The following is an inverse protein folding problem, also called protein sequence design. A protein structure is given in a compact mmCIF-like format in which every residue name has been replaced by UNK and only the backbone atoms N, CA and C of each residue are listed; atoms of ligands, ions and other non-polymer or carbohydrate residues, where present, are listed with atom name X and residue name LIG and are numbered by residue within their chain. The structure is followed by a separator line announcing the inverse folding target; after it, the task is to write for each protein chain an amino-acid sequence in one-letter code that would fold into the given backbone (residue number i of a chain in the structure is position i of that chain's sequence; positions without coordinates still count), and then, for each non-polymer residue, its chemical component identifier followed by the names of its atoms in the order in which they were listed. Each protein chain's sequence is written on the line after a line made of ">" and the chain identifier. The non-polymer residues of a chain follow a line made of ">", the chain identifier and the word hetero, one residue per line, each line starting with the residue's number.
data_IF_392349083205
#
_entry.id   IF_392349083205
#
_cell.length_a   1.000
_cell.length_b   1.000
_cell.length_c   1.000
_cell.angle_alpha   90.00
_cell.angle_beta   90.00
_cell.angle_gamma   90.00
#
_symmetry.space_group_name_H-M   'P 1'
#
loop_
_entity.id
_entity.type
_entity.pdbx_description
1 polymer ?
#
# COMPACT_ATOMS: atom_id res chain seq x y z
N UNK A 1 -2.03 -6.15 -31.36
CA UNK A 1 -2.49 -7.63 -31.67
C UNK A 1 -2.75 -9.14 -30.57
N UNK A 2 -3.80 -9.77 -30.90
CA UNK A 2 -3.99 -10.61 -29.58
C UNK A 2 -3.74 -12.04 -30.54
N UNK A 3 -3.61 -12.54 -30.06
CA UNK A 3 -3.38 -14.46 -30.81
C UNK A 3 -4.72 -15.27 -30.25
N UNK A 4 -4.83 -15.98 -31.10
CA UNK A 4 -6.01 -17.22 -30.96
C UNK A 4 -5.28 -18.52 -30.31
N UNK A 5 -5.72 -19.01 -29.44
CA UNK A 5 -5.14 -20.50 -29.57
C UNK A 5 -6.09 -21.34 -30.31
N UNK A 6 -6.24 -22.60 -31.14
CA UNK A 6 -7.12 -22.96 -32.05
C UNK A 6 -6.86 -24.67 -31.79
N UNK A 7 -7.97 -24.79 -31.69
CA UNK A 7 -7.79 -26.95 -31.50
C UNK A 7 -8.57 -27.11 -32.65
N UNK A 8 -7.80 -27.63 -34.09
CA UNK A 8 -8.18 -28.49 -34.72
C UNK A 8 -9.54 -29.75 -34.50
N UNK A 9 -10.35 -29.57 -34.91
CA UNK A 9 -11.54 -30.75 -34.79
C UNK A 9 -10.95 -31.90 -35.76
N UNK A 10 -11.99 -33.49 -34.96
CA UNK A 10 -10.79 -34.39 -35.18
C UNK A 10 -11.02 -34.85 -37.00
N UNK A 11 -11.59 -33.77 -37.57
CA UNK A 11 -11.17 -33.99 -39.64
C UNK A 11 -10.46 -33.15 -39.80
N UNK A 12 -9.54 -32.42 -38.76
CA UNK A 12 -8.47 -31.42 -39.64
C UNK A 12 -9.06 -30.18 -39.89
N UNK A 13 -10.63 -30.09 -40.52
CA UNK A 13 -10.71 -29.49 -41.68
C UNK A 13 -11.37 -27.46 -40.65
N UNK A 14 -11.76 -27.93 -39.58
CA UNK A 14 -12.40 -26.69 -38.56
C UNK A 14 -11.41 -25.92 -37.88
N UNK A 15 -10.76 -24.80 -37.47
CA UNK A 15 -10.19 -24.74 -36.47
C UNK A 15 -11.40 -23.93 -35.39
N UNK A 16 -11.40 -24.55 -34.13
CA UNK A 16 -11.55 -23.81 -33.12
C UNK A 16 -11.22 -23.08 -32.23
N UNK A 17 -11.50 -21.84 -32.19
CA UNK A 17 -10.79 -20.86 -30.83
C UNK A 17 -10.89 -21.61 -29.86
N UNK A 18 -10.09 -21.94 -28.84
CA UNK A 18 -10.03 -22.19 -27.12
C UNK A 18 -9.75 -20.90 -26.21
N UNK A 19 -9.21 -19.96 -26.50
CA UNK A 19 -8.50 -18.81 -25.94
C UNK A 19 -7.72 -17.72 -27.23
N UNK A 20 -8.73 -16.29 -26.47
CA UNK A 20 -7.73 -15.44 -27.29
C UNK A 20 -6.86 -14.76 -25.92
N UNK A 21 -6.14 -14.79 -26.26
CA UNK A 21 -4.48 -13.94 -25.44
C UNK A 21 -4.17 -12.50 -25.88
N UNK A 22 -4.27 -11.61 -24.87
CA UNK A 22 -4.00 -10.26 -25.54
C UNK A 22 -2.84 -9.33 -24.11
N UNK A 23 -1.90 -9.85 -24.49
CA UNK A 23 -0.29 -9.42 -24.25
C UNK A 23 -0.06 -7.93 -24.76
N UNK A 24 -0.17 -6.87 -23.86
CA UNK A 24 0.59 -5.99 -24.57
C UNK A 24 2.35 -5.51 -24.41
N UNK A 25 2.52 -5.78 -25.91
CA UNK A 25 3.89 -5.82 -25.41
C UNK A 25 4.87 -4.53 -25.55
N UNK A 26 6.13 -4.63 -24.95
CA UNK A 26 6.71 -3.00 -25.01
C UNK A 26 6.90 -2.63 -26.06
N UNK A 27 8.13 -1.49 -26.37
CA UNK A 27 8.16 -0.92 -27.51
C UNK A 27 9.78 -1.89 -28.83
N UNK A 28 10.39 -2.47 -27.33
CA UNK A 28 11.65 -3.37 -27.88
C UNK A 28 10.92 -4.71 -27.89
N UNK A 29 9.89 -5.34 -27.20
CA UNK A 29 9.19 -6.73 -27.71
C UNK A 29 8.31 -6.56 -28.97
N UNK A 30 8.25 -5.37 -29.43
CA UNK A 30 7.53 -5.03 -30.60
C UNK A 30 8.40 -5.64 -31.78
N UNK A 31 9.98 -5.46 -31.70
CA UNK A 31 10.28 -5.95 -32.61
C UNK A 31 11.27 -7.42 -32.92
N UNK A 32 10.40 -8.41 -32.09
CA UNK A 32 10.61 -9.47 -31.88
C UNK A 32 9.54 -9.96 -33.06
N UNK A 33 10.03 -11.25 -33.76
CA UNK A 33 9.57 -12.06 -35.00
C UNK A 33 8.30 -12.64 -33.95
N UNK A 34 7.02 -13.07 -35.10
CA UNK A 34 5.95 -13.36 -34.59
C UNK A 34 5.96 -14.79 -33.73
N UNK A 35 6.73 -15.61 -33.87
CA UNK A 35 6.95 -16.87 -33.10
C UNK A 35 7.54 -16.76 -31.76
N UNK A 36 8.56 -15.09 -31.68
CA UNK A 36 9.15 -15.41 -31.08
C UNK A 36 8.02 -14.17 -29.61
N UNK A 37 7.29 -13.98 -30.25
CA UNK A 37 6.43 -12.65 -29.49
C UNK A 37 5.14 -13.75 -29.14
N UNK A 38 4.62 -15.17 -30.13
CA UNK A 38 3.75 -15.79 -29.50
C UNK A 38 4.50 -16.75 -28.00
N UNK A 39 5.76 -17.27 -28.16
CA UNK A 39 6.43 -17.58 -27.34
C UNK A 39 6.11 -16.78 -25.74
N UNK A 40 6.78 -15.28 -26.12
CA UNK A 40 6.86 -14.21 -24.82
C UNK A 40 5.45 -14.25 -24.51
N UNK A 41 4.60 -14.52 -25.20
CA UNK A 41 3.04 -14.59 -24.93
C UNK A 41 3.03 -15.78 -24.30
N UNK A 42 2.73 -17.10 -24.53
CA UNK A 42 2.77 -17.87 -23.58
C UNK A 42 3.30 -18.12 -22.06
N UNK A 43 4.77 -17.74 -22.35
CA UNK A 43 5.31 -17.51 -21.08
C UNK A 43 5.15 -16.42 -20.19
N UNK A 44 4.42 -15.35 -20.53
CA UNK A 44 3.72 -14.46 -19.80
C UNK A 44 3.14 -15.11 -19.29
N UNK A 45 2.31 -15.57 -20.10
CA UNK A 45 0.57 -16.79 -19.34
C UNK A 45 1.09 -16.96 -18.64
N UNK A 46 2.42 -18.24 -18.42
CA UNK A 46 2.47 -18.89 -17.45
C UNK A 46 3.10 -18.24 -16.58
N UNK A 47 3.86 -17.06 -16.65
CA UNK A 47 4.42 -16.18 -15.21
C UNK A 47 3.13 -14.92 -15.22
N UNK A 48 2.55 -15.14 -14.50
CA UNK A 48 1.26 -14.38 -13.97
C UNK A 48 1.25 -14.51 -12.60
N UNK A 49 2.33 -14.20 -11.82
CA UNK A 49 2.93 -13.53 -10.70
C UNK A 49 2.34 -11.80 -10.25
N UNK A 50 2.01 -12.04 -8.85
CA UNK A 50 2.00 -10.76 -8.53
C UNK A 50 3.03 -10.26 -7.91
N UNK A 51 3.88 -9.29 -7.66
CA UNK A 51 5.11 -8.60 -7.38
C UNK A 51 4.49 -7.90 -6.09
N UNK A 52 5.45 -7.84 -5.02
CA UNK A 52 5.44 -7.19 -3.91
C UNK A 52 7.19 -6.36 -4.01
N UNK A 53 7.45 -5.34 -3.53
CA UNK A 53 8.54 -5.34 -2.98
C UNK A 53 8.31 -4.13 -1.74
N UNK A 54 9.08 -3.85 -0.92
CA UNK A 54 8.94 -3.43 0.75
C UNK A 54 10.35 -2.77 1.03
N UNK A 55 10.01 -2.24 1.24
CA UNK A 55 11.47 -0.90 2.15
C UNK A 55 11.08 -0.58 4.24
N UNK A 56 12.26 -0.69 4.67
CA UNK A 56 12.00 0.00 5.76
C UNK A 56 12.96 0.95 6.67
N UNK A 57 12.22 1.73 7.49
CA UNK A 57 13.01 3.18 7.12
C UNK A 57 12.97 3.43 9.04
N UNK A 58 14.47 3.11 9.79
CA UNK A 58 14.33 3.23 11.36
C UNK A 58 15.77 4.48 11.26
N UNK A 59 15.16 5.90 11.95
CA UNK A 59 16.21 6.61 12.52
C UNK A 59 15.27 7.68 13.42
N UNK A 60 15.91 8.34 13.76
CA UNK A 60 15.75 9.61 14.74
C UNK A 60 14.18 9.87 14.94
N UNK A 61 13.93 10.08 13.81
CA UNK A 61 12.67 10.58 13.79
C UNK A 61 11.54 9.93 13.84
N UNK A 62 11.90 8.34 13.33
CA UNK A 62 10.54 7.20 13.93
C UNK A 62 10.98 6.24 13.05
N UNK A 63 10.15 5.42 12.92
CA UNK A 63 10.11 3.79 12.02
C UNK A 63 9.09 3.96 11.50
N UNK A 64 9.74 3.89 10.19
CA UNK A 64 8.41 3.54 8.92
C UNK A 64 8.83 2.12 7.82
N UNK A 65 7.84 1.61 7.26
CA UNK A 65 7.13 1.09 6.66
C UNK A 65 6.79 1.42 5.31
N UNK A 66 7.63 0.69 4.07
CA UNK A 66 6.67 0.54 2.93
C UNK A 66 6.78 -0.58 2.06
N UNK A 67 5.45 -1.00 1.66
CA UNK A 67 5.19 -1.53 1.06
C UNK A 67 4.34 -1.55 -0.61
N UNK A 68 4.42 -2.09 -1.53
CA UNK A 68 3.98 -2.13 -2.98
C UNK A 68 3.90 -3.36 -3.52
N UNK A 69 2.19 -3.55 -3.52
CA UNK A 69 2.18 -4.87 -4.65
C UNK A 69 1.47 -4.57 -6.02
N UNK A 70 2.61 -5.05 -7.08
CA UNK A 70 2.13 -4.84 -8.35
C UNK A 70 1.16 -5.96 -8.87
N UNK A 71 -0.16 -5.67 -9.07
CA UNK A 71 -0.81 -7.13 -9.94
C UNK A 71 -0.09 -7.17 -11.20
N UNK A 72 -0.62 -8.15 -11.80
CA UNK A 72 -0.46 -9.06 -12.93
C UNK A 72 -0.76 -7.81 -14.52
N UNK A 73 -1.75 -7.07 -13.97
CA UNK A 73 -2.08 -5.53 -15.22
C UNK A 73 -0.94 -4.51 -14.70
N UNK A 74 0.29 -4.73 -13.70
CA UNK A 74 0.86 -3.55 -13.41
C UNK A 74 0.14 -2.67 -13.12
N UNK A 75 -0.97 -2.56 -12.46
CA UNK A 75 -1.70 -1.56 -11.05
C UNK A 75 -0.50 -1.82 -9.80
N UNK A 76 -0.45 -0.53 -9.55
CA UNK A 76 0.24 -0.55 -8.01
C UNK A 76 -0.46 -0.64 -7.21
N UNK A 77 -0.49 -1.09 -5.88
CA UNK A 77 -1.28 -0.66 -4.37
C UNK A 77 -0.21 0.17 -3.28
N UNK A 78 0.05 0.74 -3.10
CA UNK A 78 1.21 1.20 -2.30
C UNK A 78 0.60 1.00 -0.93
N UNK A 79 1.11 0.61 0.57
CA UNK A 79 1.10 0.55 2.10
C UNK A 79 2.12 1.03 2.96
N UNK A 80 1.70 1.77 3.43
CA UNK A 80 3.00 2.44 4.56
C UNK A 80 2.24 2.44 6.31
N UNK A 81 2.95 2.13 7.14
CA UNK A 81 2.57 2.60 8.17
C UNK A 81 3.71 3.22 9.20
N UNK A 82 3.88 3.30 10.51
CA UNK A 82 4.61 3.72 11.31
C UNK A 82 4.82 2.88 12.47
N UNK A 83 5.65 2.68 12.63
CA UNK A 83 5.89 1.69 14.19
C UNK A 83 6.07 2.58 15.61
N UNK A 84 5.26 2.43 16.43
CA UNK A 84 5.05 3.02 17.40
C UNK A 84 6.18 2.42 18.60
N UNK A 85 7.08 1.66 18.37
CA UNK A 85 8.06 0.66 19.11
C UNK A 85 9.54 0.87 18.81
N UNK A 86 10.26 0.90 19.58
CA UNK A 86 11.53 1.16 19.15
C UNK A 86 12.49 -0.25 18.60
N UNK A 87 12.76 0.27 16.72
CA UNK A 87 13.01 -1.23 16.44
C UNK A 87 14.38 -0.57 15.67
N UNK A 88 15.15 -1.29 15.27
CA UNK A 88 16.22 -1.63 14.18
C UNK A 88 16.09 -1.14 13.04
N UNK A 89 17.00 -1.01 12.10
CA UNK A 89 16.70 -1.24 10.78
C UNK A 89 16.37 -2.71 10.32
N UNK A 90 16.76 -3.75 10.74
CA UNK A 90 16.43 -5.28 10.45
C UNK A 90 14.68 -5.43 10.64
N UNK A 91 14.27 -4.99 11.90
CA UNK A 91 13.30 -5.39 12.61
C UNK A 91 12.40 -4.35 11.81
N UNK A 92 12.49 -3.57 11.10
CA UNK A 92 11.38 -2.43 10.40
C UNK A 92 11.32 -2.86 8.88
N UNK A 93 12.19 -3.84 8.42
CA UNK A 93 12.72 -4.15 7.20
C UNK A 93 11.65 -5.90 7.43
N UNK A 94 11.92 -6.80 8.41
CA UNK A 94 11.18 -7.98 8.46
C UNK A 94 9.45 -8.08 8.44
N UNK A 95 9.36 -6.18 9.73
CA UNK A 95 7.88 -5.62 10.23
C UNK A 95 6.75 -5.26 8.44
N UNK A 96 8.04 -4.72 7.72
CA UNK A 96 8.18 -4.36 6.72
C UNK A 96 7.40 -5.56 5.11
N UNK A 97 8.10 -6.68 5.28
CA UNK A 97 7.66 -8.10 4.78
C UNK A 97 6.36 -8.96 4.87
N UNK A 98 6.29 -8.97 6.70
CA UNK A 98 5.06 -9.33 6.82
C UNK A 98 4.03 -8.58 7.05
N UNK A 99 3.70 -7.16 7.02
CA UNK A 99 3.01 -5.77 6.41
C UNK A 99 2.40 -6.61 5.04
N UNK A 100 3.29 -6.54 4.22
CA UNK A 100 2.99 -6.88 3.02
C UNK A 100 2.55 -8.36 2.58
N UNK A 101 3.20 -9.36 3.28
CA UNK A 101 2.52 -10.82 2.86
C UNK A 101 0.86 -10.96 3.25
N UNK A 102 1.11 -9.96 4.51
CA UNK A 102 -0.30 -10.11 5.27
C UNK A 102 -1.63 -9.50 4.41
N UNK A 103 -1.11 -8.11 3.73
CA UNK A 103 -1.89 -7.69 2.52
C UNK A 103 -2.28 -8.38 1.47
N UNK A 104 -1.14 -9.06 0.77
CA UNK A 104 -1.52 -10.09 -0.24
C UNK A 104 -2.13 -11.09 0.12
N UNK A 105 -1.93 -11.85 1.43
CA UNK A 105 -3.15 -13.36 2.07
C UNK A 105 -4.63 -12.49 2.04
N UNK A 106 -5.06 -11.35 2.73
CA UNK A 106 -5.96 -10.45 2.63
C UNK A 106 -6.57 -9.75 1.21
N UNK A 107 -6.14 -10.01 0.47
CA UNK A 107 -6.27 -9.48 -0.73
C UNK A 107 -6.63 -11.15 -1.42
N UNK A 108 -6.40 -12.27 -1.06
CA UNK A 108 -6.19 -13.53 -1.62
C UNK A 108 -5.22 -13.70 -2.70
N UNK A 109 -4.70 -13.92 -2.89
CA UNK A 109 -3.05 -13.60 -3.93
C UNK A 109 -2.87 -14.63 -3.34
N UNK A 110 -2.48 -15.54 -4.73
CA UNK A 110 -1.80 -16.82 -4.25
C UNK A 110 -0.25 -17.38 -4.69
N UNK A 111 -0.28 -16.24 -5.74
CA UNK A 111 1.16 -16.15 -6.22
C UNK A 111 2.10 -14.94 -6.37
N UNK A 112 3.20 -15.18 -5.58
CA UNK A 112 3.25 -13.81 -5.05
C UNK A 112 5.26 -13.98 -5.24
N UNK A 113 5.55 -12.65 -6.25
CA UNK A 113 6.93 -12.53 -6.32
C UNK A 113 7.89 -11.39 -5.36
N UNK A 114 8.07 -11.71 -4.45
CA UNK A 114 9.10 -10.35 -3.25
C UNK A 114 10.19 -10.39 -3.78
N UNK A 115 10.52 -9.00 -3.94
CA UNK A 115 11.12 -8.44 -4.60
C UNK A 115 12.31 -6.97 -3.18
N UNK A 116 13.30 -7.41 -3.25
CA UNK A 116 14.30 -6.59 -2.26
C UNK A 116 15.49 -6.42 -2.53
N UNK A 117 16.00 -5.41 -2.43
CA UNK A 117 17.90 -4.77 -2.33
C UNK A 117 18.26 -4.99 -1.28
N UNK A 118 17.74 -5.83 -0.33
CA UNK A 118 18.49 -6.09 0.99
C UNK A 118 18.99 -7.63 0.81
N UNK A 119 20.16 -7.91 0.20
CA UNK A 119 20.85 -9.00 0.57
C UNK A 119 20.55 -9.70 1.61
N UNK A 120 20.87 -9.48 2.67
CA UNK A 120 20.96 -9.88 4.06
C UNK A 120 19.68 -10.54 4.73
N UNK A 121 18.54 -9.33 4.64
CA UNK A 121 16.93 -10.45 4.80
C UNK A 121 16.47 -10.99 3.40
N UNK A 122 16.74 -11.08 2.79
CA UNK A 122 16.06 -11.85 1.73
C UNK A 122 16.81 -13.53 1.76
N UNK A 123 18.43 -13.50 2.08
CA UNK A 123 18.93 -14.68 1.94
C UNK A 123 18.64 -15.11 3.53
N UNK A 124 18.09 -14.22 4.66
CA UNK A 124 17.52 -14.93 5.88
C UNK A 124 16.39 -15.63 5.99
N UNK A 125 15.31 -14.75 5.20
CA UNK A 125 14.18 -15.29 4.97
C UNK A 125 13.79 -16.72 3.88
N UNK A 126 15.16 -17.10 2.91
CA UNK A 126 14.57 -18.09 2.28
C UNK A 126 15.48 -19.06 2.75
N UNK A 127 15.79 -18.66 3.97
CA UNK A 127 16.77 -19.82 4.97
C UNK A 127 18.00 -20.38 4.59
N UNK A 128 18.38 -19.37 3.85
CA UNK A 128 19.94 -19.25 3.07
C UNK A 128 21.09 -19.51 3.80
N UNK A 129 20.44 -18.21 5.45
CA UNK A 129 22.14 -17.74 6.19
C UNK A 129 20.88 -18.31 7.65
N UNK A 130 21.53 -18.23 8.49
CA UNK A 130 21.09 -18.53 9.81
C UNK A 130 20.92 -17.33 10.72
N UNK A 131 19.59 -17.30 10.97
CA UNK A 131 19.05 -16.35 12.36
C UNK A 131 19.70 -16.56 13.75
N UNK A 132 20.76 -15.67 13.83
CA UNK A 132 21.21 -15.91 15.63
C UNK A 132 20.67 -14.91 16.32
N UNK A 133 19.63 -14.00 16.06
CA UNK A 133 18.99 -13.24 17.08
C UNK A 133 18.09 -13.45 17.52
N UNK A 134 17.54 -13.98 18.85
CA UNK A 134 16.33 -15.14 19.19
C UNK A 134 14.66 -13.89 18.95
N UNK A 135 15.33 -12.82 18.51
CA UNK A 135 14.13 -12.23 18.23
C UNK A 135 13.77 -12.21 16.88
N UNK A 136 14.42 -12.19 16.08
CA UNK A 136 14.60 -12.37 14.72
C UNK A 136 13.97 -14.09 14.48
N UNK A 137 14.20 -14.93 15.31
CA UNK A 137 14.06 -16.27 15.26
C UNK A 137 12.37 -16.01 14.66
N UNK A 138 11.65 -15.60 15.58
CA UNK A 138 10.53 -15.03 15.80
C UNK A 138 9.57 -14.88 14.72
N UNK A 139 10.40 -13.72 13.74
CA UNK A 139 10.16 -13.45 12.60
C UNK A 139 10.05 -14.23 11.74
N UNK A 140 11.00 -14.82 11.46
CA UNK A 140 11.48 -16.32 10.66
C UNK A 140 10.19 -17.13 10.55
N UNK A 141 9.77 -17.79 11.94
CA UNK A 141 8.99 -18.76 12.26
C UNK A 141 7.45 -17.64 11.76
N UNK A 142 6.93 -16.90 11.75
CA UNK A 142 5.94 -16.31 11.63
C UNK A 142 5.93 -15.85 10.16
N UNK A 143 6.68 -15.35 9.54
CA UNK A 143 6.95 -15.27 7.96
C UNK A 143 7.05 -16.99 7.33
N UNK A 144 7.40 -18.16 7.80
CA UNK A 144 7.46 -19.56 7.54
C UNK A 144 5.87 -19.73 7.97
N UNK A 145 4.96 -19.09 8.85
CA UNK A 145 3.63 -19.89 8.79
C UNK A 145 2.58 -18.92 7.86
N UNK A 146 2.77 -17.33 7.78
CA UNK A 146 2.39 -16.95 6.05
C UNK A 146 3.06 -17.70 4.93
N UNK A 147 3.85 -18.12 4.40
CA UNK A 147 4.46 -18.93 3.66
C UNK A 147 3.49 -19.84 2.94
N UNK A 148 2.63 -20.46 3.85
CA UNK A 148 1.82 -21.96 3.93
C UNK A 148 0.33 -21.69 3.41
N UNK A 149 -0.06 -20.14 3.44
CA UNK A 149 -0.83 -19.76 2.48
C UNK A 149 -0.91 -19.38 1.11
N UNK A 150 0.34 -19.44 0.72
CA UNK A 150 0.75 -19.01 -0.87
C UNK A 150 0.56 -20.43 -1.59
N UNK A 151 0.33 -20.13 -3.07
CA UNK A 151 0.38 -21.66 -3.85
C UNK A 151 1.88 -21.54 -4.23
N UNK A 152 2.91 -20.25 -4.18
CA UNK A 152 3.54 -20.69 -4.83
C UNK A 152 4.38 -18.70 -4.62
N UNK A 153 5.42 -18.86 -3.46
CA UNK A 153 6.17 -17.50 -3.37
C UNK A 153 7.06 -17.79 -3.23
N UNK A 154 7.98 -16.75 -3.82
CA UNK A 154 9.62 -16.47 -4.37
C UNK A 154 10.37 -15.48 -3.77
N UNK A 155 11.30 -15.45 -3.10
CA UNK A 155 12.18 -14.32 -3.03
C UNK A 155 13.22 -13.89 -3.55
N UNK A 156 13.14 -13.15 -4.02
CA UNK A 156 14.20 -12.48 -5.54
C UNK A 156 15.29 -11.55 -4.65
N UNK A 157 16.07 -11.47 -5.10
CA UNK A 157 17.16 -9.96 -5.11
C UNK A 157 17.31 -9.57 -6.10
N UNK A 158 17.06 -8.20 -6.05
CA UNK A 158 16.83 -7.18 -7.42
C UNK A 158 17.43 -5.68 -7.09
N UNK A 159 18.11 -5.05 -7.93
CA UNK A 159 18.62 -3.92 -8.42
C UNK A 159 17.68 -2.57 -7.48
N UNK A 160 17.50 -2.06 -6.44
CA UNK A 160 16.89 -0.85 -6.83
C UNK A 160 15.69 -0.34 -7.55
N UNK A 161 16.06 0.18 -8.77
CA UNK A 161 14.99 0.72 -9.30
C UNK A 161 13.60 0.64 -9.59
N UNK A 162 13.39 -0.71 -9.03
CA UNK A 162 11.81 -0.64 -8.80
C UNK A 162 11.39 -0.67 -6.96
N UNK A 163 12.41 -0.24 -5.97
CA UNK A 163 12.49 -0.04 -4.72
C UNK A 163 12.17 1.25 -4.36
N UNK A 164 12.03 2.13 -5.06
CA UNK A 164 12.05 3.67 -5.22
C UNK A 164 11.39 3.91 -4.35
N UNK A 165 9.93 2.99 -4.61
CA UNK A 165 8.58 3.79 -4.66
C UNK A 165 8.08 3.26 -2.85
N UNK A 166 8.91 2.06 -2.53
CA UNK A 166 9.12 1.79 -1.48
C UNK A 166 9.59 2.19 -0.33
N UNK A 167 10.73 2.63 -0.83
CA UNK A 167 11.77 3.18 0.17
C UNK A 167 10.89 5.06 0.64
N UNK A 168 10.78 5.49 -0.85
CA UNK A 168 9.83 6.77 -0.25
C UNK A 168 8.65 6.50 0.73
N UNK A 169 8.02 5.68 0.91
CA UNK A 169 6.51 5.34 1.71
C UNK A 169 7.28 5.13 2.70
N UNK A 170 8.32 4.21 3.28
CA UNK A 170 8.89 4.09 4.63
C UNK A 170 9.50 5.14 5.17
N UNK A 171 10.35 5.86 4.43
CA UNK A 171 10.81 7.29 4.78
C UNK A 171 9.50 8.54 5.33
N UNK A 172 8.92 8.98 4.39
CA UNK A 172 7.51 9.73 4.91
C UNK A 172 6.83 8.63 5.89
N UNK A 173 6.91 7.63 5.80
CA UNK A 173 6.21 7.30 7.40
C UNK A 173 7.06 7.34 8.52
N UNK A 174 8.34 7.32 8.45
CA UNK A 174 8.91 7.80 9.58
C UNK A 174 9.51 8.68 10.17
N UNK A 175 9.33 10.23 9.14
CA UNK A 175 8.81 11.41 9.42
C UNK A 175 7.41 11.62 10.21
N UNK A 176 6.34 11.18 9.54
CA UNK A 176 4.59 11.93 10.09
C UNK A 176 4.63 11.39 11.51
N UNK A 177 4.77 12.11 12.63
CA UNK A 177 4.56 12.10 13.70
C UNK A 177 3.12 11.62 14.22
N UNK A 178 3.03 10.03 14.79
CA UNK A 178 1.60 9.99 15.53
C UNK A 178 1.16 11.32 16.10
N UNK A 179 0.55 12.18 16.46
CA UNK A 179 0.12 13.20 17.37
C UNK A 179 -0.21 12.37 18.64
N UNK A 180 1.14 12.79 19.57
CA UNK A 180 1.13 12.48 21.05
C UNK A 180 0.84 12.63 21.78
N UNK A 181 -0.19 12.97 21.77
CA UNK A 181 -1.32 13.98 22.63
C UNK A 181 -2.67 13.40 23.01
N UNK A 182 -3.04 12.48 21.71
CA UNK A 182 -3.88 11.30 21.27
C UNK A 182 -5.00 12.56 20.92
N UNK A 183 -4.88 14.14 20.86
CA UNK A 183 -6.02 15.01 20.29
C UNK A 183 -5.98 15.23 19.08
N UNK A 184 -7.28 15.07 18.22
CA UNK A 184 -7.35 15.49 17.25
C UNK A 184 -6.44 16.53 16.82
N UNK A 185 -5.99 16.01 14.98
CA UNK A 185 -5.34 17.33 14.66
C UNK A 185 -5.98 18.48 14.37
N UNK A 186 -7.47 18.64 14.20
CA UNK A 186 -8.26 20.07 14.35
C UNK A 186 -8.69 20.44 16.14
N UNK A 187 -7.92 19.92 16.72
CA UNK A 187 -7.90 20.03 18.86
C UNK A 187 -7.93 21.98 18.75
N UNK A 188 -6.34 22.30 18.40
CA UNK A 188 -6.63 23.53 18.40
C UNK A 188 -7.27 24.54 17.63
N UNK A 189 -8.00 24.14 16.73
CA UNK A 189 -9.20 25.06 15.98
C UNK A 189 -10.29 25.07 16.61
N UNK A 190 -10.41 23.45 16.87
CA UNK A 190 -11.84 23.93 17.97
C UNK A 190 -11.75 24.23 19.31
N UNK A 191 -10.82 24.44 19.92
CA UNK A 191 -10.42 25.15 21.25
C UNK A 191 -10.92 26.80 20.91
N UNK A 192 -10.12 27.05 19.97
CA UNK A 192 -10.38 28.54 19.50
C UNK A 192 -11.16 28.88 19.17
N UNK A 193 -12.46 28.25 18.50
CA UNK A 193 -13.61 28.16 17.70
C UNK A 193 -14.30 28.18 19.39
N UNK A 194 -14.31 27.24 19.67
CA UNK A 194 -15.45 27.22 20.65
C UNK A 194 -15.17 27.66 22.29
N UNK A 195 -13.94 28.09 22.39
CA UNK A 195 -13.77 28.75 23.72
C UNK A 195 -12.34 30.35 23.58
N UNK A 196 -12.05 30.10 22.56
CA UNK A 196 -11.71 31.81 22.31
C UNK A 196 -9.86 31.22 22.41
N UNK A 197 -10.01 29.87 23.05
CA UNK A 197 -8.13 30.03 23.36
C UNK A 197 -7.54 29.26 22.87
N UNK A 198 -5.96 29.82 23.16
CA UNK A 198 -4.64 29.48 22.44
C UNK A 198 -4.09 28.09 22.95
N UNK A 199 -3.38 27.43 22.03
CA UNK A 199 -2.42 26.62 23.08
C UNK A 199 -1.44 27.15 23.88
N UNK A 200 -1.34 26.84 25.09
CA UNK A 200 -0.65 26.97 25.89
C UNK A 200 0.80 28.00 25.31
N UNK A 201 1.60 26.89 24.82
CA UNK A 201 3.19 27.43 24.27
C UNK A 201 3.23 28.40 23.04
N UNK A 202 2.04 28.62 22.58
CA UNK A 202 1.92 29.43 21.14
C UNK A 202 2.45 30.79 21.47
N UNK A 203 3.38 31.01 20.42
CA UNK A 203 3.65 32.38 19.88
C UNK A 203 2.48 33.45 19.09
N UNK A 204 2.85 34.82 19.20
CA UNK A 204 1.82 35.55 18.30
C UNK A 204 2.02 35.02 16.68
N UNK A 205 2.84 34.87 16.31
CA UNK A 205 2.70 34.15 14.96
C UNK A 205 1.79 32.94 14.68
N UNK A 206 1.89 31.75 15.58
CA UNK A 206 1.26 30.90 15.51
C UNK A 206 -0.37 31.35 16.24
N UNK A 207 -0.59 32.23 16.40
CA UNK A 207 -2.18 32.42 17.45
C UNK A 207 -2.25 33.67 15.90
N UNK A 208 -1.63 34.09 15.32
CA UNK A 208 -2.03 34.69 13.89
C UNK A 208 -2.62 33.59 12.80
N UNK A 209 -1.57 32.80 12.58
CA UNK A 209 -2.18 31.47 11.94
C UNK A 209 -3.51 30.56 12.40
N UNK A 210 -3.42 30.48 13.55
CA UNK A 210 -4.39 30.09 13.97
C UNK A 210 -5.76 30.70 13.88
N UNK A 211 -6.05 32.10 13.96
CA UNK A 211 -6.88 32.95 13.62
C UNK A 211 -7.08 32.77 11.94
N UNK A 212 -6.20 32.61 11.11
CA UNK A 212 -6.27 32.60 9.87
C UNK A 212 -6.70 30.94 9.13
N UNK A 213 -6.49 30.32 10.03
CA UNK A 213 -6.90 28.80 9.56
C UNK A 213 -8.40 28.92 10.15
N UNK A 214 -8.87 29.19 11.50
CA UNK A 214 -9.96 29.04 11.96
C UNK A 214 -11.31 29.64 10.84
N UNK A 215 -10.75 30.74 10.21
CA UNK A 215 -11.60 31.05 8.86
C UNK A 215 -12.61 29.80 8.33
N UNK A 216 -11.71 29.16 7.76
CA UNK A 216 -11.86 27.80 6.66
C UNK A 216 -13.24 27.03 7.31
N UNK A 217 -13.08 26.86 8.87
CA UNK A 217 -14.16 26.20 9.87
C UNK A 217 -14.93 26.61 10.17
N UNK A 218 -16.24 25.63 10.59
CA UNK A 218 -17.23 26.16 11.23
C UNK A 218 -17.81 25.09 11.87
N UNK A 219 -18.48 25.14 13.25
CA UNK A 219 -19.06 24.61 13.97
C UNK A 219 -20.28 24.03 13.96
N UNK A 220 -21.03 23.05 13.47
CA UNK A 220 -22.71 23.03 13.73
C UNK A 220 -22.70 21.80 14.67
N UNK A 221 -23.49 22.32 15.58
CA UNK A 221 -24.43 20.93 16.83
C UNK A 221 -23.03 20.53 17.20
N UNK A 222 -22.01 21.04 17.85
CA UNK A 222 -20.41 20.46 18.57
C UNK A 222 -19.66 19.96 17.56
N UNK A 223 -20.13 19.67 16.07
CA UNK A 223 -19.30 19.09 15.28
C UNK A 223 -18.42 20.13 14.22
N UNK A 224 -17.19 19.89 13.85
CA UNK A 224 -16.21 20.79 13.36
C UNK A 224 -16.35 20.34 11.75
N UNK A 225 -16.80 21.71 11.06
CA UNK A 225 -16.72 21.34 9.40
C UNK A 225 -15.23 21.81 9.24
N UNK A 226 -15.00 21.58 8.13
CA UNK A 226 -14.14 22.61 6.78
C UNK A 226 -15.21 22.68 5.74
N UNK A 227 -14.89 24.29 4.99
CA UNK A 227 -15.78 25.04 4.07
C UNK A 227 -14.81 24.15 2.81
N UNK A 228 -15.34 23.70 2.07
CA UNK A 228 -14.93 23.15 0.93
C UNK A 228 -14.77 24.06 -0.13
N UNK A 229 -14.05 24.26 -1.57
CA UNK A 229 -14.42 25.13 -2.39
C UNK A 229 -15.44 25.80 -2.68
N UNK A 230 -16.41 24.41 -2.78
CA UNK A 230 -17.51 24.38 -3.46
C UNK A 230 -18.61 24.45 -2.20
N UNK A 231 -18.47 25.02 -1.36
CA UNK A 231 -19.27 25.21 -0.12
C UNK A 231 -20.02 23.97 0.48
N UNK A 232 -19.60 23.34 0.26
CA UNK A 232 -19.42 21.72 1.07
C UNK A 232 -19.04 21.76 2.49
N UNK A 233 -19.20 21.41 3.19
CA UNK A 233 -19.03 21.36 4.54
C UNK A 233 -18.13 19.71 4.77
N UNK A 234 -17.11 19.39 5.15
CA UNK A 234 -16.48 18.35 5.12
C UNK A 234 -16.12 18.08 6.87
N UNK A 235 -16.82 16.71 7.22
CA UNK A 235 -16.96 16.66 8.63
C UNK A 235 -14.90 16.55 8.71
N UNK A 236 -14.86 17.11 10.10
CA UNK A 236 -13.68 16.56 10.76
C UNK A 236 -13.53 15.76 11.31
N UNK A 237 -12.73 14.47 11.20
CA UNK A 237 -12.67 13.29 11.91
C UNK A 237 -11.45 13.13 12.37
N UNK A 238 -11.32 12.61 13.77
CA UNK A 238 -10.27 12.09 14.22
C UNK A 238 -9.62 10.84 13.86
N UNK A 239 -8.22 10.37 14.15
CA UNK A 239 -7.97 9.13 13.62
C UNK A 239 -8.42 8.14 13.73
N UNK A 240 -8.94 7.88 15.49
CA UNK A 240 -9.96 6.67 15.76
C UNK A 240 -11.24 6.74 14.98
N UNK A 241 -12.08 7.69 15.21
CA UNK A 241 -13.38 7.65 14.30
C UNK A 241 -13.35 7.25 12.21
N UNK A 242 -11.83 8.25 11.38
CA UNK A 242 -11.64 7.91 10.21
C UNK A 242 -11.05 6.27 10.04
N UNK A 243 -10.26 5.19 10.85
CA UNK A 243 -10.64 4.28 11.08
C UNK A 243 -11.89 3.31 11.05
N UNK A 244 -12.54 3.82 12.17
CA UNK A 244 -14.30 3.20 11.85
C UNK A 244 -14.75 3.24 10.73
N UNK A 245 -14.63 4.53 10.20
CA UNK A 245 -15.08 4.63 8.78
C UNK A 245 -14.83 4.02 7.36
N UNK A 246 -13.53 3.80 7.81
CA UNK A 246 -12.78 2.89 6.85
C UNK A 246 -13.01 1.41 6.91
N UNK A 247 -13.13 1.33 8.08
CA UNK A 247 -13.38 -0.50 8.32
C UNK A 247 -15.14 -0.40 7.81
N UNK A 248 -15.84 0.30 8.07
CA UNK A 248 -17.45 0.15 7.44
C UNK A 248 -17.67 0.16 6.61
N UNK A 249 -16.22 0.91 5.45
CA UNK A 249 -16.90 1.12 4.44
C UNK A 249 -15.84 -0.40 3.40
N UNK A 250 -14.90 -0.72 4.54
CA UNK A 250 -14.23 -1.91 3.53
C UNK A 250 -15.11 -3.11 4.04
N UNK A 251 -16.37 -3.33 5.08
CA UNK A 251 -16.78 -3.96 5.83
C UNK A 251 -18.27 -4.40 4.70
N UNK A 252 -18.62 -3.17 4.33
CA UNK A 252 -20.36 -2.73 3.80
C UNK A 252 -19.68 -2.92 2.96
N UNK A 253 -20.06 -4.09 1.76
CA UNK A 253 -20.22 -3.75 0.22
C UNK A 253 -18.86 -3.89 -0.96
N UNK A 254 -18.23 -5.12 -0.84
CA UNK A 254 -17.56 -5.35 -2.03
C UNK A 254 -18.39 -4.78 -3.20
N UNK A 255 -18.62 -3.72 -3.68
CA UNK A 255 -19.43 -3.37 -4.66
C UNK A 255 -19.39 -2.59 -5.93
N UNK A 256 -18.57 -2.20 -5.91
CA UNK A 256 -18.21 -1.05 -7.76
C UNK A 256 -17.23 -0.22 -7.29
N UNK A 257 -16.28 -0.38 -8.02
CA UNK A 257 -14.90 0.71 -8.40
C UNK A 257 -15.25 2.12 -8.06
N UNK A 258 -15.77 2.60 -6.67
CA UNK A 258 -15.99 3.60 -7.16
C UNK A 258 -14.52 4.27 -6.76
N UNK A 259 -13.57 5.14 -8.02
CA UNK A 259 -12.61 5.98 -8.10
C UNK A 259 -13.03 6.69 -6.01
N UNK A 260 -11.40 6.92 -5.50
CA UNK A 260 -10.77 7.40 -4.50
C UNK A 260 -12.09 8.67 -4.28
N UNK A 261 -11.88 9.91 -5.22
CA UNK A 261 -13.07 10.61 -5.26
C UNK A 261 -14.40 10.67 -5.12
N UNK A 262 -15.05 9.44 -5.13
CA UNK A 262 -16.30 8.65 -5.20
C UNK A 262 -16.59 8.50 -3.58
N UNK A 263 -15.45 7.62 -3.13
CA UNK A 263 -15.80 7.37 -1.71
C UNK A 263 -14.79 8.31 -1.36
N UNK A 264 -14.43 9.19 -1.10
CA UNK A 264 -14.47 11.15 0.11
C UNK A 264 -15.74 11.70 -0.46
N UNK A 265 -16.54 11.50 -1.30
CA UNK A 265 -17.64 12.32 -1.12
C UNK A 265 -19.08 11.63 -0.68
N UNK A 266 -19.13 9.97 -0.36
CA UNK A 266 -19.84 9.06 0.62
C UNK A 266 -19.49 9.77 2.08
N UNK A 267 -17.76 9.89 2.23
CA UNK A 267 -17.31 9.93 3.60
C UNK A 267 -18.07 11.58 3.60
N UNK A 268 -17.84 12.47 2.85
CA UNK A 268 -18.18 14.19 3.05
C UNK A 268 -19.42 13.97 3.64
N UNK A 269 -20.56 12.74 3.17
CA UNK A 269 -22.11 12.96 3.46
C UNK A 269 -22.16 12.31 4.56
N UNK A 270 -21.44 11.52 5.39
CA UNK A 270 -21.58 11.03 6.74
C UNK A 270 -22.00 12.40 7.58
#
# INVERSE_FOLDING_TARGET
>A
MGYVLGQHDESGKKEKAIYYLRKKFTEYEAKYLSIEKFCCALVWVNHQSWKMSFDGASNTLGHGMGVVLVSLEGNRYPLTARLNFFCTNNIVEYEACIMGLRAAIKRKIKILEVQRDSALVIYQIRGDWEVRDSKLVKYHDLIAELVKEFNELTFNYFPWEENQLANALATLASIIEEESNGRPWFHDILEYIKNQKYPEQANENDKRTLRRMAIEFVLVRDILYKRGKDQVLLRCVDAIEARKILDEVHEGICGMHASGFTMARQIMRL
#
